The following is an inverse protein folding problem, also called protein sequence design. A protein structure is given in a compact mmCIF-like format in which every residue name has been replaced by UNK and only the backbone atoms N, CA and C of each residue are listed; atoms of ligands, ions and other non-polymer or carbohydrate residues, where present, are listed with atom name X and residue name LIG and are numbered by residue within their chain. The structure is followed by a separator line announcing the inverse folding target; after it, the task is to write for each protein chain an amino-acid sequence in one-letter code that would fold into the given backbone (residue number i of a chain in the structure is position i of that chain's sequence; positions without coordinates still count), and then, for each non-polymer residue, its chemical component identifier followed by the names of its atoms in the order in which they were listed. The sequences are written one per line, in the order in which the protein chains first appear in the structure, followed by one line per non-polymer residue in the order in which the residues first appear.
data_IF_564754893929
#
_entry.id   IF_564754893929
#
_cell.length_a   1.000
_cell.length_b   1.000
_cell.length_c   1.000
_cell.angle_alpha   90.00
_cell.angle_beta   90.00
_cell.angle_gamma   90.00
#
_symmetry.space_group_name_H-M   'P 1'
#
loop_
_entity.id
_entity.type
_entity.pdbx_description
1 polymer ?
#
# COMPACT_ATOMS: atom_id res chain seq x y z
N UNK A 1 10.15 41.79 -58.67
CA UNK A 1 9.33 40.19 -57.76
C UNK A 1 9.21 40.80 -56.39
N UNK A 2 7.49 41.06 -57.01
CA UNK A 2 6.48 41.43 -55.45
C UNK A 2 5.96 40.05 -55.16
N UNK A 3 6.34 40.05 -53.45
CA UNK A 3 6.21 38.70 -52.82
C UNK A 3 4.69 39.76 -52.04
N UNK A 4 3.48 39.00 -51.80
CA UNK A 4 2.08 39.10 -51.06
C UNK A 4 2.16 38.68 -49.85
N UNK A 5 1.64 39.93 -49.62
CA UNK A 5 1.10 39.85 -47.88
C UNK A 5 0.30 38.87 -47.39
N UNK A 6 -0.15 38.74 -46.49
CA UNK A 6 -1.16 37.18 -46.26
C UNK A 6 -2.33 38.16 -45.40
N UNK A 7 -3.38 37.91 -45.39
CA UNK A 7 -4.67 37.87 -44.93
C UNK A 7 -4.95 38.11 -43.76
N UNK A 8 -5.34 38.93 -43.30
CA UNK A 8 -6.04 38.97 -41.96
C UNK A 8 -7.03 37.96 -42.14
N UNK A 9 -6.97 37.05 -40.85
CA UNK A 9 -8.22 36.48 -40.12
C UNK A 9 -8.95 37.10 -39.21
N UNK A 10 -10.54 36.53 -39.56
CA UNK A 10 -11.26 37.48 -37.98
C UNK A 10 -11.71 36.47 -36.83
N UNK A 11 -11.76 37.27 -36.15
CA UNK A 11 -12.85 36.89 -34.87
C UNK A 11 -12.70 35.80 -34.04
N UNK A 12 -11.91 35.74 -33.11
CA UNK A 12 -11.95 35.18 -31.40
C UNK A 12 -13.48 35.20 -31.29
N UNK A 13 -13.91 33.51 -30.58
CA UNK A 13 -15.45 33.99 -29.95
C UNK A 13 -14.78 34.36 -28.29
N UNK A 14 -15.70 35.26 -28.17
CA UNK A 14 -15.52 35.45 -26.58
C UNK A 14 -15.93 34.31 -25.54
N UNK A 15 -15.06 33.99 -24.90
CA UNK A 15 -15.73 32.67 -24.17
C UNK A 15 -16.49 33.21 -22.80
N UNK A 16 -17.92 32.72 -22.77
CA UNK A 16 -18.54 33.22 -21.52
C UNK A 16 -17.49 32.93 -20.62
N UNK A 17 -17.30 33.75 -19.54
CA UNK A 17 -17.10 33.38 -18.43
C UNK A 17 -18.52 33.19 -17.49
N UNK A 18 -18.40 31.98 -17.51
CA UNK A 18 -19.13 31.28 -16.28
C UNK A 18 -19.36 31.83 -15.01
N UNK A 19 -20.82 32.69 -14.74
CA UNK A 19 -20.76 33.18 -13.51
C UNK A 19 -20.41 32.06 -12.65
N UNK A 20 -19.25 32.27 -12.03
CA UNK A 20 -19.13 31.37 -10.38
C UNK A 20 -20.56 31.38 -9.33
N UNK A 21 -21.32 30.59 -8.86
CA UNK A 21 -21.89 30.80 -7.64
C UNK A 21 -21.27 31.45 -6.34
N UNK A 22 -21.70 32.68 -6.08
CA UNK A 22 -21.14 33.66 -4.79
C UNK A 22 -21.37 32.72 -3.76
N UNK A 23 -20.01 32.33 -3.51
CA UNK A 23 -19.80 32.10 -1.86
C UNK A 23 -20.34 32.88 -0.71
N UNK A 24 -21.22 32.52 0.11
CA UNK A 24 -21.25 33.21 1.17
C UNK A 24 -20.22 33.17 1.84
N UNK A 25 -20.01 34.39 2.14
CA UNK A 25 -18.77 35.21 3.07
C UNK A 25 -19.41 34.55 4.37
N UNK A 26 -18.64 34.01 5.45
CA UNK A 26 -18.44 33.34 6.27
C UNK A 26 -17.55 34.33 7.14
N UNK A 27 -18.08 35.57 7.12
CA UNK A 27 -18.15 37.05 8.26
C UNK A 27 -17.86 37.36 9.37
N UNK A 28 -19.11 36.31 10.08
CA UNK A 28 -19.02 36.32 11.59
C UNK A 28 -19.29 35.13 12.13
N UNK A 29 -17.63 34.14 12.09
CA UNK A 29 -17.76 33.42 13.51
C UNK A 29 -16.05 33.70 14.16
N UNK A 30 -16.08 35.03 14.43
CA UNK A 30 -15.14 35.87 15.40
C UNK A 30 -15.77 36.04 16.72
N UNK A 31 -16.24 35.39 17.26
CA UNK A 31 -16.42 36.03 18.92
C UNK A 31 -17.41 34.88 19.64
N UNK A 32 -16.57 33.55 19.93
CA UNK A 32 -16.50 33.18 21.11
C UNK A 32 -15.68 32.32 21.77
N UNK A 33 -14.25 32.43 21.78
CA UNK A 33 -13.25 31.78 22.30
C UNK A 33 -12.67 32.47 23.54
N UNK A 34 -13.82 32.39 24.56
CA UNK A 34 -13.32 32.88 25.72
C UNK A 34 -12.12 31.72 25.93
N UNK A 35 -10.88 32.17 26.62
CA UNK A 35 -9.75 31.80 26.61
C UNK A 35 -10.23 30.69 27.92
N UNK A 36 -9.70 29.08 27.79
CA UNK A 36 -9.38 28.24 28.82
C UNK A 36 -7.87 28.73 29.32
N UNK A 37 -7.60 28.83 30.62
CA UNK A 37 -6.64 29.05 31.11
C UNK A 37 -6.47 27.82 32.21
N UNK A 38 -5.35 27.13 31.02
CA UNK A 38 -5.09 25.58 31.36
C UNK A 38 -3.62 25.81 31.79
N UNK A 39 -3.40 25.48 32.61
CA UNK A 39 -2.02 25.61 33.36
C UNK A 39 -1.14 24.55 32.12
N UNK A 40 -0.22 25.28 31.96
CA UNK A 40 1.03 24.90 30.89
C UNK A 40 1.34 23.21 31.29
N UNK A 41 1.17 22.03 30.79
CA UNK A 41 2.06 21.23 31.30
C UNK A 41 3.83 21.06 31.29
N UNK A 42 4.04 20.70 32.53
CA UNK A 42 4.89 20.04 33.41
C UNK A 42 5.79 19.03 32.31
N UNK A 43 6.65 20.19 31.70
CA UNK A 43 7.86 19.30 30.94
C UNK A 43 8.32 18.10 31.13
N UNK A 44 7.48 16.98 30.57
CA UNK A 44 7.65 15.61 30.22
C UNK A 44 9.20 15.67 30.45
N UNK A 45 10.10 14.87 31.50
CA UNK A 45 11.53 14.57 31.06
C UNK A 45 11.51 12.70 30.37
N UNK A 46 11.48 13.32 28.54
CA UNK A 46 11.73 11.74 28.02
C UNK A 46 12.79 11.15 28.46
N UNK A 47 12.69 10.14 29.08
CA UNK A 47 13.51 9.03 29.25
C UNK A 47 14.02 7.85 27.84
N UNK A 48 14.72 8.38 27.30
CA UNK A 48 14.64 7.28 25.71
C UNK A 48 14.72 5.69 26.29
N UNK A 49 13.30 5.48 25.91
CA UNK A 49 13.85 3.64 26.19
C UNK A 49 14.68 2.83 25.63
N UNK A 50 15.39 2.21 26.18
CA UNK A 50 15.98 1.51 25.87
C UNK A 50 15.88 0.84 24.28
N UNK A 51 16.58 0.86 23.39
CA UNK A 51 16.48 0.74 22.25
C UNK A 51 15.71 -0.86 21.89
N UNK A 52 16.57 -1.86 23.02
CA UNK A 52 15.91 -3.10 23.44
C UNK A 52 14.53 -3.31 23.55
N UNK A 53 13.89 -2.52 24.59
CA UNK A 53 12.62 -2.58 24.23
C UNK A 53 11.30 -2.00 23.17
N UNK A 54 12.33 -1.05 22.68
CA UNK A 54 11.70 -0.50 21.40
C UNK A 54 11.76 -1.76 20.49
N UNK A 55 12.83 -2.47 20.22
CA UNK A 55 13.00 -3.75 19.51
C UNK A 55 11.91 -4.75 19.83
N UNK A 56 11.94 -5.18 20.98
CA UNK A 56 10.99 -6.26 21.12
C UNK A 56 9.50 -5.51 21.61
N UNK A 57 9.21 -4.32 21.16
CA UNK A 57 7.42 -3.80 20.74
C UNK A 57 7.55 -4.13 19.56
N UNK A 58 8.76 -3.93 18.78
CA UNK A 58 8.42 -3.91 17.06
C UNK A 58 8.18 -5.44 17.05
N UNK A 59 8.86 -5.86 17.22
CA UNK A 59 8.98 -7.63 16.67
C UNK A 59 7.76 -8.41 17.77
N UNK A 60 6.73 -7.55 18.69
CA UNK A 60 6.25 -8.45 19.24
C UNK A 60 4.59 -7.85 18.38
N UNK A 61 4.37 -6.77 17.78
CA UNK A 61 3.62 -6.47 16.71
C UNK A 61 3.89 -7.13 15.44
N UNK A 62 2.79 -8.35 15.03
CA UNK A 62 2.62 -9.04 13.80
C UNK A 62 3.22 -8.38 12.71
N UNK A 63 2.80 -6.55 12.87
CA UNK A 63 3.55 -5.85 11.02
C UNK A 63 4.82 -6.08 11.18
N UNK A 64 5.17 -5.73 12.72
CA UNK A 64 6.64 -5.66 12.65
C UNK A 64 7.39 -6.56 12.52
N UNK A 65 7.22 -7.74 12.50
CA UNK A 65 7.32 -9.12 12.42
C UNK A 65 7.84 -9.39 10.88
N UNK A 66 6.43 -9.30 10.54
CA UNK A 66 6.84 -9.61 8.84
C UNK A 66 8.19 -8.50 8.02
N UNK A 67 7.87 -6.93 8.35
CA UNK A 67 9.03 -6.15 8.12
C UNK A 67 10.61 -6.47 8.47
N UNK A 68 10.67 -6.68 9.87
CA UNK A 68 11.87 -7.50 10.08
C UNK A 68 12.52 -8.43 9.82
N UNK A 69 11.47 -9.40 8.69
CA UNK A 69 11.68 -10.92 8.39
C UNK A 69 12.15 -10.39 6.92
N UNK A 70 11.30 -9.37 6.55
CA UNK A 70 11.98 -8.60 5.59
C UNK A 70 13.18 -8.43 4.75
N UNK A 71 13.83 -7.31 6.13
CA UNK A 71 14.68 -6.67 6.19
C UNK A 71 15.76 -7.74 6.80
N UNK A 72 16.03 -9.02 7.48
CA UNK A 72 16.65 -9.85 7.34
C UNK A 72 16.61 -10.93 5.77
N UNK A 73 16.02 -11.23 5.41
CA UNK A 73 15.86 -11.58 4.02
C UNK A 73 16.76 -10.58 3.05
N UNK A 74 16.21 -9.38 3.09
CA UNK A 74 16.89 -8.92 2.26
C UNK A 74 18.81 -8.44 2.77
N UNK A 75 18.77 -8.50 3.98
CA UNK A 75 20.52 -8.71 4.29
C UNK A 75 20.97 -9.73 3.96
N UNK A 76 20.53 -11.08 3.84
CA UNK A 76 20.92 -12.26 3.85
C UNK A 76 20.78 -12.15 2.19
N UNK A 77 19.88 -11.30 1.38
CA UNK A 77 19.81 -11.54 -0.48
C UNK A 77 21.67 -10.53 -0.34
N UNK A 78 21.63 -9.63 0.40
CA UNK A 78 22.80 -8.68 0.19
C UNK A 78 24.39 -9.44 0.19
N UNK A 79 24.16 -10.24 1.04
CA UNK A 79 25.46 -10.81 1.74
C UNK A 79 25.57 -12.21 0.38
N UNK A 80 24.65 -12.65 -0.30
CA UNK A 80 24.95 -13.47 -1.12
C UNK A 80 25.07 -12.91 -2.53
N UNK A 81 24.71 -11.66 -2.58
CA UNK A 81 24.87 -10.64 -4.09
C UNK A 81 26.34 -10.29 -3.84
N UNK A 82 26.90 -9.96 -2.57
CA UNK A 82 28.39 -9.59 -1.99
C UNK A 82 29.54 -10.72 -2.14
N UNK A 83 29.17 -12.00 -2.03
CA UNK A 83 29.94 -12.93 -2.20
C UNK A 83 29.63 -13.87 -2.90
N UNK A 84 29.67 -13.19 -4.12
CA UNK A 84 29.31 -13.98 -5.73
C UNK A 84 30.52 -15.00 -6.37
N UNK A 85 31.49 -15.29 -5.57
CA UNK A 85 32.37 -15.65 -5.56
C UNK A 85 33.13 -16.56 -4.71
N UNK A 86 32.75 -17.93 -4.31
CA UNK A 86 33.43 -18.91 -3.75
C UNK A 86 33.00 -19.27 -2.28
N UNK A 87 32.13 -20.28 -2.14
CA UNK A 87 32.51 -21.59 -0.73
C UNK A 87 31.00 -22.02 -1.10
N UNK A 88 30.93 -23.53 -0.07
CA UNK A 88 29.76 -24.22 0.50
C UNK A 88 28.95 -23.70 1.40
N UNK A 89 29.41 -22.76 1.93
CA UNK A 89 28.95 -21.55 2.87
C UNK A 89 27.56 -20.40 2.18
N UNK A 90 27.47 -20.97 1.13
CA UNK A 90 26.48 -19.80 0.07
C UNK A 90 25.47 -20.66 -0.11
N UNK A 91 25.72 -22.16 -0.05
CA UNK A 91 24.30 -23.36 0.11
C UNK A 91 23.87 -23.25 1.18
N UNK A 92 24.54 -22.95 2.31
CA UNK A 92 24.16 -22.98 3.61
C UNK A 92 23.08 -21.22 3.90
N UNK A 93 23.38 -20.10 3.19
CA UNK A 93 23.04 -19.11 3.34
C UNK A 93 21.43 -19.06 3.04
N UNK A 94 21.61 -19.92 0.92
CA UNK A 94 20.86 -19.82 0.46
C UNK A 94 19.42 -20.59 0.97
N UNK A 95 19.79 -21.48 1.69
CA UNK A 95 18.72 -22.33 2.76
C UNK A 95 18.28 -21.94 3.59
N UNK A 96 18.73 -21.34 4.23
CA UNK A 96 18.53 -20.71 5.45
C UNK A 96 17.65 -19.48 5.40
N UNK A 97 17.99 -18.59 4.04
CA UNK A 97 17.16 -17.75 3.54
C UNK A 97 15.73 -18.50 3.24
N UNK A 98 16.06 -19.47 2.28
CA UNK A 98 14.47 -20.43 2.19
C UNK A 98 13.65 -20.80 3.25
N UNK A 99 14.49 -21.13 4.36
CA UNK A 99 14.09 -21.46 5.21
C UNK A 99 13.11 -20.60 6.33
N UNK A 100 13.48 -19.36 6.27
CA UNK A 100 12.99 -18.29 6.85
C UNK A 100 11.77 -17.46 6.19
N UNK A 101 12.19 -17.33 4.63
CA UNK A 101 11.02 -17.45 4.04
C UNK A 101 9.70 -18.18 3.96
N UNK A 102 9.64 -19.43 4.25
CA UNK A 102 9.28 -20.31 4.63
C UNK A 102 8.58 -20.31 6.57
N UNK A 103 9.35 -19.90 7.25
CA UNK A 103 9.21 -19.91 8.38
C UNK A 103 8.11 -18.03 8.50
N UNK A 104 8.85 -17.49 8.02
CA UNK A 104 7.72 -16.48 7.50
C UNK A 104 6.60 -16.25 7.10
N UNK A 105 5.94 -17.12 5.89
CA UNK A 105 4.99 -17.82 5.53
C UNK A 105 3.97 -17.92 7.00
N UNK A 106 4.70 -18.86 7.10
CA UNK A 106 3.73 -20.33 8.59
C UNK A 106 3.45 -19.06 9.27
N UNK A 107 4.22 -18.13 9.85
CA UNK A 107 4.05 -17.37 10.74
C UNK A 107 2.79 -16.09 10.37
N UNK A 108 2.61 -15.79 9.35
CA UNK A 108 1.62 -15.40 8.54
C UNK A 108 0.71 -15.98 8.81
N UNK A 109 0.40 -17.38 8.50
CA UNK A 109 -0.70 -18.15 8.55
C UNK A 109 -1.74 -17.63 9.49
N UNK A 110 -3.16 -17.54 8.91
CA UNK A 110 -3.82 -17.04 9.62
C UNK A 110 -4.67 -15.53 10.04
N UNK A 111 -3.82 -14.80 9.42
CA UNK A 111 -3.75 -13.36 9.32
C UNK A 111 -5.23 -12.85 8.78
N UNK A 112 -5.52 -14.09 8.03
CA UNK A 112 -7.04 -13.47 7.78
C UNK A 112 -8.28 -13.42 9.02
N UNK A 113 -7.93 -13.91 10.42
CA UNK A 113 -8.52 -14.13 11.07
C UNK A 113 -9.02 -12.85 12.08
N UNK A 114 -8.01 -11.38 11.72
CA UNK A 114 -8.43 -10.36 12.38
C UNK A 114 -9.77 -9.92 11.57
N UNK A 115 -9.21 -9.75 9.89
CA UNK A 115 -10.08 -9.45 9.22
C UNK A 115 -11.66 -9.77 9.14
N UNK A 116 -11.65 -11.53 9.55
CA UNK A 116 -12.91 -12.02 9.74
C UNK A 116 -13.69 -11.48 11.40
N UNK A 117 -13.14 -10.90 11.80
CA UNK A 117 -13.50 -10.38 13.55
C UNK A 117 -14.22 -9.23 12.99
N UNK A 118 -13.20 -8.37 12.39
CA UNK A 118 -13.56 -6.89 11.73
C UNK A 118 -14.94 -7.10 10.82
N UNK A 119 -14.83 -8.07 9.99
CA UNK A 119 -16.17 -8.58 9.08
C UNK A 119 -17.41 -8.46 9.47
N UNK A 120 -17.49 -9.56 10.73
CA UNK A 120 -18.37 -9.86 11.64
C UNK A 120 -18.67 -8.55 12.83
N UNK A 121 -18.05 -8.00 12.92
CA UNK A 121 -18.02 -6.48 13.90
C UNK A 121 -19.15 -5.39 12.84
N UNK A 122 -18.81 -5.82 11.63
CA UNK A 122 -19.53 -4.51 10.52
C UNK A 122 -20.59 -4.80 10.14
N UNK A 123 -21.34 -3.92 10.48
CA UNK A 123 -23.11 -3.97 10.30
C UNK A 123 -23.08 -2.96 9.08
N UNK A 124 -23.92 -3.09 8.25
CA UNK A 124 -24.70 -1.96 7.46
C UNK A 124 -24.10 -1.40 6.27
N UNK A 125 -22.89 -1.95 6.16
CA UNK A 125 -22.36 -1.13 4.77
C UNK A 125 -21.54 -1.94 3.93
N UNK A 126 -22.45 -2.30 3.17
CA UNK A 126 -22.06 -3.55 1.58
C UNK A 126 -20.89 -2.96 1.47
N UNK A 127 -20.42 -1.78 1.24
CA UNK A 127 -18.42 -1.37 0.46
C UNK A 127 -17.70 -1.91 1.48
N UNK A 128 -17.74 -1.68 2.75
CA UNK A 128 -16.97 -1.81 3.50
C UNK A 128 -16.75 -3.30 3.94
N UNK A 129 -17.73 -4.22 3.64
CA UNK A 129 -17.99 -5.57 3.73
C UNK A 129 -17.40 -6.60 2.66
N UNK A 130 -17.63 -5.83 0.89
CA UNK A 130 -17.04 -6.10 0.23
C UNK A 130 -15.03 -5.92 0.00
N UNK A 131 -15.09 -5.36 -0.08
CA UNK A 131 -13.64 -4.41 0.67
C UNK A 131 -12.69 -6.15 1.80
N UNK A 132 -12.96 -6.00 3.38
CA UNK A 132 -12.94 -6.74 4.00
C UNK A 132 -13.00 -8.18 3.32
N UNK A 133 -14.05 -8.72 2.57
CA UNK A 133 -14.58 -9.88 2.09
C UNK A 133 -12.73 -10.20 0.97
N UNK A 134 -12.80 -8.77 0.10
CA UNK A 134 -11.48 -8.89 -0.31
C UNK A 134 -9.93 -9.65 -0.17
N UNK A 135 -9.65 -8.90 1.12
CA UNK A 135 -8.85 -8.23 2.13
C UNK A 135 -8.51 -10.06 2.85
N UNK A 136 -10.07 -10.78 3.06
CA UNK A 136 -9.82 -11.78 3.87
C UNK A 136 -9.21 -13.06 2.71
N UNK A 137 -10.36 -12.88 1.45
CA UNK A 137 -9.69 -13.64 0.19
C UNK A 137 -8.31 -13.82 -0.24
N UNK A 138 -7.96 -12.52 -0.26
CA UNK A 138 -6.72 -12.98 -0.31
C UNK A 138 -5.56 -13.21 0.54
N UNK A 139 -5.77 -12.91 2.00
CA UNK A 139 -4.86 -13.38 2.93
C UNK A 139 -5.44 -15.35 2.71
N UNK A 140 -6.39 -15.62 2.56
CA UNK A 140 -6.59 -16.71 2.48
C UNK A 140 -5.73 -17.64 1.54
N UNK A 141 -6.12 -16.93 0.46
CA UNK A 141 -5.73 -17.44 -1.02
C UNK A 141 -4.36 -17.70 -0.34
N UNK A 142 -3.28 -15.94 0.07
CA UNK A 142 -2.33 -16.80 0.65
C UNK A 142 -1.51 -17.68 1.59
N UNK A 143 -2.51 -17.90 2.07
CA UNK A 143 -2.49 -19.06 3.32
C UNK A 143 -2.49 -20.54 2.65
N UNK A 144 -3.40 -20.90 1.78
CA UNK A 144 -3.55 -21.84 1.25
C UNK A 144 -2.30 -21.84 0.00
N UNK A 145 -1.95 -21.00 -0.52
CA UNK A 145 -0.89 -21.00 -1.99
C UNK A 145 0.43 -21.46 -0.93
N UNK A 146 0.82 -21.35 0.49
CA UNK A 146 1.95 -21.08 1.19
C UNK A 146 1.57 -22.70 1.90
N UNK A 147 0.75 -23.34 2.13
CA UNK A 147 0.48 -24.23 2.59
C UNK A 147 0.82 -25.95 1.62
N UNK A 148 0.51 -25.43 0.06
CA UNK A 148 0.84 -25.77 -0.85
C UNK A 148 2.20 -26.00 -0.75
N UNK A 149 2.78 -25.21 -0.78
CA UNK A 149 4.28 -24.86 -1.15
C UNK A 149 5.15 -26.32 -0.23
N UNK A 150 4.66 -25.55 0.96
CA UNK A 150 5.07 -26.28 2.29
C UNK A 150 4.98 -27.90 2.32
N UNK A 151 4.03 -28.16 1.41
CA UNK A 151 3.67 -30.00 1.00
C UNK A 151 2.42 -30.64 1.84
N UNK A 152 2.02 -29.46 2.82
CA UNK A 152 1.15 -29.98 3.27
C UNK A 152 -0.44 -30.16 2.48
N UNK A 153 -0.92 -29.23 1.46
CA UNK A 153 -1.80 -30.02 0.66
C UNK A 153 -1.39 -30.35 -0.92
N UNK A 154 -1.39 -31.77 -0.74
CA UNK A 154 -1.20 -32.89 -1.73
C UNK A 154 -1.46 -32.35 -3.67
N UNK A 155 -2.53 -31.51 -3.19
CA UNK A 155 -3.41 -31.40 -4.51
C UNK A 155 -2.59 -30.46 -5.55
N UNK A 156 -1.84 -30.11 -6.50
CA UNK A 156 -1.41 -29.31 -7.23
C UNK A 156 -2.65 -28.12 -7.77
N UNK A 157 -3.89 -28.63 -7.85
CA UNK A 157 -4.98 -27.82 -8.60
C UNK A 157 -5.02 -26.89 -6.99
N UNK A 158 -5.11 -26.82 -5.85
CA UNK A 158 -5.51 -25.52 -4.86
C UNK A 158 -4.15 -24.73 -4.80
N UNK A 159 -2.95 -25.02 -5.38
CA UNK A 159 -1.79 -24.25 -5.63
C UNK A 159 -1.80 -23.55 -6.85
N UNK A 160 -2.25 -24.13 -7.87
CA UNK A 160 -2.68 -23.15 -9.15
C UNK A 160 -4.05 -22.04 -9.08
N UNK A 161 -5.48 -22.80 -8.57
CA UNK A 161 -6.17 -22.11 -8.13
C UNK A 161 -5.81 -20.59 -6.65
N UNK A 162 -5.29 -21.14 -5.94
CA UNK A 162 -4.61 -19.71 -4.68
C UNK A 162 -3.81 -18.81 -5.56
N UNK A 163 -3.42 -18.91 -6.46
CA UNK A 163 -2.37 -18.08 -7.27
C UNK A 163 -2.75 -16.96 -7.98
N UNK A 164 -3.90 -17.63 -8.86
CA UNK A 164 -4.64 -16.70 -9.64
C UNK A 164 -5.90 -15.95 -8.23
N UNK A 165 -6.58 -16.71 -7.41
CA UNK A 165 -7.17 -15.76 -6.45
C UNK A 165 -6.64 -15.04 -6.12
N UNK A 166 -5.72 -14.69 -5.57
CA UNK A 166 -4.23 -13.75 -4.80
C UNK A 166 -3.55 -12.91 -5.78
N UNK A 167 -3.75 -13.54 -7.18
CA UNK A 167 -3.68 -12.20 -7.84
C UNK A 167 -4.67 -11.02 -8.42
N UNK A 168 -6.16 -11.70 -8.86
CA UNK A 168 -7.04 -11.08 -8.75
C UNK A 168 -7.30 -9.86 -7.87
N UNK A 169 -7.77 -11.01 -6.19
CA UNK A 169 -7.61 -10.10 -5.02
C UNK A 169 -6.67 -8.90 -4.63
N UNK A 170 -5.40 -8.96 -4.85
CA UNK A 170 -4.46 -8.07 -5.36
C UNK A 170 -4.63 -6.95 -5.93
N UNK A 171 -5.03 -7.05 -7.44
CA UNK A 171 -5.37 -6.51 -8.57
C UNK A 171 -6.40 -5.60 -8.45
N UNK A 172 -7.70 -6.41 -7.68
CA UNK A 172 -8.60 -5.52 -7.19
C UNK A 172 -8.25 -4.44 -5.97
N UNK A 173 -7.59 -5.08 -4.92
CA UNK A 173 -7.23 -4.07 -4.14
C UNK A 173 -6.18 -2.76 -4.48
N UNK A 174 -5.59 -3.45 -5.39
CA UNK A 174 -4.67 -1.83 -6.58
C UNK A 174 -5.87 -0.52 -6.70
N UNK A 175 -6.80 -1.19 -7.48
CA UNK A 175 -7.89 -0.58 -7.73
C UNK A 175 -8.67 0.22 -7.05
N UNK A 176 -9.12 -0.27 -5.94
CA UNK A 176 -9.69 0.17 -4.50
C UNK A 176 -8.87 1.31 -4.14
N UNK A 177 -7.67 0.71 -4.32
CA UNK A 177 -6.78 1.92 -3.56
C UNK A 177 -6.19 3.40 -4.27
N UNK A 178 -6.51 3.08 -5.79
CA UNK A 178 -6.24 4.00 -7.04
C UNK A 178 -7.05 4.79 -6.34
N UNK A 179 -8.15 4.73 -6.51
CA UNK A 179 -9.81 5.35 -6.04
C UNK A 179 -9.40 5.85 -4.57
N UNK A 180 -9.36 5.69 -3.77
CA UNK A 180 -9.05 6.02 -2.11
C UNK A 180 -8.11 6.91 -2.40
N UNK A 181 -6.87 7.04 -3.37
CA UNK A 181 -5.69 8.06 -3.44
C UNK A 181 -6.60 9.05 -4.25
N UNK A 182 -6.83 9.16 -5.26
CA UNK A 182 -7.74 9.98 -5.96
C UNK A 182 -8.37 11.00 -5.54
N UNK A 183 -9.45 10.14 -4.84
CA UNK A 183 -10.15 11.02 -3.63
C UNK A 183 -9.55 11.90 -2.66
N UNK A 184 -8.60 11.32 -2.18
CA UNK A 184 -7.81 12.09 -1.14
C UNK A 184 -6.87 13.02 -1.69
N UNK A 185 -6.93 12.88 -3.05
CA UNK A 185 -5.42 14.24 -3.33
C UNK A 185 -6.51 15.22 -3.70
N UNK A 186 -7.59 15.18 -4.35
CA UNK A 186 -8.95 15.88 -4.82
C UNK A 186 -9.19 16.26 -3.44
N UNK A 187 -9.93 15.78 -2.19
CA UNK A 187 -9.83 16.35 -0.71
C UNK A 187 -8.87 17.51 -0.65
N UNK A 188 -7.47 17.17 -0.82
CA UNK A 188 -5.97 17.76 -0.28
C UNK A 188 -5.87 18.92 -1.00
N UNK A 189 -6.08 18.61 -2.27
CA UNK A 189 -6.14 20.21 -2.93
C UNK A 189 -7.31 21.55 -2.74
N UNK A 190 -7.92 21.16 -2.23
CA UNK A 190 -9.11 21.92 -1.74
C UNK A 190 -8.62 22.89 -0.30
N UNK A 191 -8.19 21.69 0.52
CA UNK A 191 -7.90 22.00 1.79
C UNK A 191 -6.81 22.19 2.58
N UNK A 192 -5.80 21.46 1.73
CA UNK A 192 -4.42 20.85 2.18
C UNK A 192 -2.89 21.69 2.21
N UNK A 193 -1.99 21.49 2.58
CA UNK A 193 -1.09 22.24 2.19
C UNK A 193 -0.47 21.60 1.13
N UNK A 194 0.65 22.65 -0.08
CA UNK A 194 1.46 22.26 -0.90
C UNK A 194 2.05 20.56 -0.23
N UNK A 195 2.70 20.33 0.65
CA UNK A 195 3.35 19.35 1.30
C UNK A 195 2.77 18.02 1.02
N UNK A 196 1.68 18.31 1.80
CA UNK A 196 0.70 17.04 1.74
C UNK A 196 0.01 16.73 0.11
N UNK A 197 -0.07 17.71 -0.71
CA UNK A 197 -0.48 17.38 -1.67
C UNK A 197 0.56 16.79 -2.71
N UNK A 198 1.92 17.06 -2.80
CA UNK A 198 2.74 16.60 -3.24
C UNK A 198 3.12 14.62 -3.13
N UNK A 199 2.25 14.87 -1.40
CA UNK A 199 2.57 13.46 -1.21
C UNK A 199 1.55 12.73 -1.46
N UNK A 200 0.39 13.32 -1.87
CA UNK A 200 -0.32 12.56 -2.43
C UNK A 200 -0.35 12.62 -3.74
N UNK A 201 0.00 13.06 -5.13
CA UNK A 201 0.81 12.61 -5.88
C UNK A 201 1.60 11.54 -5.91
N UNK A 202 2.63 11.53 -5.46
CA UNK A 202 3.82 10.88 -5.29
C UNK A 202 2.98 9.04 -4.99
N UNK A 203 2.06 8.97 -4.04
CA UNK A 203 1.30 7.89 -3.65
C UNK A 203 0.31 7.53 -5.09
N UNK A 204 -0.53 8.95 -5.59
CA UNK A 204 -1.18 8.63 -6.34
C UNK A 204 -0.41 7.66 -7.98
N UNK A 205 0.61 8.17 -8.47
CA UNK A 205 1.65 7.83 -9.63
C UNK A 205 1.95 6.37 -8.47
N UNK A 206 2.28 5.98 -7.59
CA UNK A 206 2.90 4.94 -7.44
C UNK A 206 2.15 3.79 -7.33
N UNK A 207 0.54 3.89 -7.22
CA UNK A 207 -0.62 3.44 -7.42
C UNK A 207 -0.78 2.79 -8.92
N UNK A 208 -0.98 4.20 -9.94
CA UNK A 208 -0.61 3.72 -11.09
C UNK A 208 0.41 3.12 -11.69
N UNK A 209 1.59 3.39 -10.73
CA UNK A 209 2.44 2.22 -11.46
C UNK A 209 2.27 0.50 -11.37
N UNK A 210 1.68 0.71 -9.86
CA UNK A 210 1.75 -0.59 -9.86
C UNK A 210 0.68 -1.47 -10.67
N UNK A 211 -0.47 -0.55 -11.07
CA UNK A 211 -1.50 -1.39 -11.79
C UNK A 211 -1.32 -1.62 -13.43
N UNK A 212 -0.02 -0.56 -14.04
CA UNK A 212 0.40 -0.65 -15.15
C UNK A 212 1.68 -1.74 -15.54
N UNK A 213 2.18 -1.69 -14.44
CA UNK A 213 2.98 -3.18 -14.22
C UNK A 213 2.01 -4.22 -13.81
N UNK A 214 1.08 -4.49 -13.33
CA UNK A 214 0.35 -5.46 -13.30
C UNK A 214 -0.55 -5.94 -14.88
N UNK A 215 -0.75 -4.51 -15.61
CA UNK A 215 -1.81 -5.19 -16.53
C UNK A 215 -1.33 -5.38 -17.80
N UNK A 216 0.06 -5.04 -18.02
CA UNK A 216 0.73 -5.33 -18.96
C UNK A 216 1.68 -6.50 -19.06
N UNK A 217 1.45 -7.14 -18.31
CA UNK A 217 2.20 -8.68 -18.00
C UNK A 217 1.28 -10.04 -17.49
N UNK A 218 0.11 -9.58 -17.67
CA UNK A 218 -1.26 -10.68 -17.98
C UNK A 218 -0.95 -11.68 -18.83
N UNK A 219 -0.05 -11.48 -19.66
CA UNK A 219 0.37 -12.73 -20.26
C UNK A 219 1.41 -13.73 -20.37
N UNK A 220 2.45 -13.48 -19.04
CA UNK A 220 3.04 -14.39 -18.86
C UNK A 220 3.71 -14.20 -17.16
N UNK A 221 2.93 -12.98 -16.37
CA UNK A 221 3.76 -13.04 -15.03
C UNK A 221 2.79 -13.72 -13.82
N UNK A 222 1.67 -14.26 -14.39
CA UNK A 222 1.17 -15.04 -13.44
C UNK A 222 1.94 -16.19 -12.94
N UNK A 223 3.13 -16.37 -13.50
CA UNK A 223 4.27 -17.32 -13.10
C UNK A 223 5.72 -15.93 -12.13
N UNK A 224 5.38 -14.75 -12.28
CA UNK A 224 6.62 -14.14 -12.39
C UNK A 224 6.38 -12.99 -11.14
N UNK A 225 5.58 -12.59 -10.61
CA UNK A 225 5.17 -11.63 -9.42
C UNK A 225 5.59 -12.19 -7.83
N UNK A 226 5.32 -13.67 -8.04
CA UNK A 226 5.74 -14.63 -6.77
C UNK A 226 6.89 -14.83 -6.12
N UNK A 227 7.99 -13.75 -6.63
CA UNK A 227 9.09 -13.47 -6.52
C UNK A 227 9.68 -12.44 -6.12
N UNK A 228 9.04 -11.19 -6.10
CA UNK A 228 9.30 -9.96 -5.95
C UNK A 228 8.50 -9.58 -5.16
N UNK A 229 7.07 -9.76 -4.07
CA UNK A 229 6.46 -9.68 -3.22
C UNK A 229 6.38 -11.20 -1.78
N UNK A 230 7.28 -11.92 -2.05
CA UNK A 230 7.66 -12.80 -0.92
C UNK A 230 9.01 -12.58 -0.56
#
# INVERSE_FOLDING_TARGET
MNLPTPINSPHHPSIHAMCLPKIPSFSNLEKQQQSPSTPLPKKISYKKPPMFLVIQRVLKDLDGRDKSMKIVQYIIKILVYHKYHRSAHLNQLTSLATQFSVTRQVLCLGNASEDIKQLLATKGNLYKQLLLINSISNALADDIYCLHRIGVLPQKAWGYYSEIISAHCWFASIIIGLKKNFENMCRIELYGTQQELKLAQITLYKSIADLLFCGKNDASVMRCVSPFFQ
#
